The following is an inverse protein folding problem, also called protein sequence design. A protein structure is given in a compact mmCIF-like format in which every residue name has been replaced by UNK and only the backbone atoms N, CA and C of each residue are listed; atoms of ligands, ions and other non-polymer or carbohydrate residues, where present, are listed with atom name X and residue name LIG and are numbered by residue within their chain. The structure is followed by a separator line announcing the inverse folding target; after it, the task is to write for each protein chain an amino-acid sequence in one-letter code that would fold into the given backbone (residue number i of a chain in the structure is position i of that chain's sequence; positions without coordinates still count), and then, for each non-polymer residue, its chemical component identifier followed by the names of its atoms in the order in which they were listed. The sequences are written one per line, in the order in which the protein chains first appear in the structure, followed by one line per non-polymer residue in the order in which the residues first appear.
data_IF_654341890199
#
_entry.id   IF_654341890199
#
_cell.length_a   1.000
_cell.length_b   1.000
_cell.length_c   1.000
_cell.angle_alpha   90.00
_cell.angle_beta   90.00
_cell.angle_gamma   90.00
#
_symmetry.space_group_name_H-M   'P 1'
#
loop_
_entity.id
_entity.type
_entity.pdbx_description
1 polymer ?
#
# COMPACT_ATOMS: atom_id res chain seq x y z
N UNK A 1 2.96 -3.16 15.83
CA UNK A 1 2.67 -2.37 14.76
C UNK A 1 2.46 -1.18 15.41
N UNK A 2 0.88 -1.18 15.84
CA UNK A 2 0.11 0.40 16.06
C UNK A 2 0.86 0.91 17.48
N UNK A 3 1.13 -0.19 18.27
CA UNK A 3 1.71 0.09 19.68
C UNK A 3 2.94 1.15 19.41
N UNK A 4 3.96 0.33 18.51
CA UNK A 4 5.02 1.06 18.36
C UNK A 4 4.79 2.22 18.01
N UNK A 5 3.82 2.43 16.84
CA UNK A 5 4.03 3.87 16.35
C UNK A 5 3.11 5.00 17.72
N UNK A 6 2.43 4.51 18.42
CA UNK A 6 2.28 5.23 19.44
C UNK A 6 2.53 5.35 20.58
N UNK A 7 3.97 5.32 20.13
CA UNK A 7 4.99 5.26 21.14
C UNK A 7 6.18 6.39 20.68
N UNK A 8 5.75 5.92 19.15
CA UNK A 8 7.11 6.46 18.26
C UNK A 8 7.14 8.14 17.87
N UNK A 9 5.76 8.71 17.91
CA UNK A 9 4.93 9.61 18.15
C UNK A 9 5.57 11.04 18.55
N UNK A 10 5.80 10.00 20.40
CA UNK A 10 6.59 11.09 21.67
C UNK A 10 8.20 11.24 21.19
N UNK A 11 8.67 10.62 20.75
CA UNK A 11 10.13 10.86 20.06
C UNK A 11 10.50 12.62 20.09
N UNK A 12 11.61 12.71 21.24
CA UNK A 12 12.44 14.10 21.09
C UNK A 12 12.81 14.62 20.75
N UNK A 13 13.04 14.23 19.24
CA UNK A 13 13.67 14.43 18.47
C UNK A 13 13.89 13.39 16.42
N UNK A 14 14.52 13.59 15.37
CA UNK A 14 14.38 12.76 14.52
C UNK A 14 14.78 11.66 14.78
N UNK A 15 16.45 11.70 14.94
CA UNK A 15 16.98 10.89 15.67
C UNK A 15 16.31 9.53 16.80
N UNK A 16 15.56 9.88 17.46
CA UNK A 16 15.08 8.96 18.52
C UNK A 16 13.81 8.74 17.63
N UNK A 17 13.07 9.03 16.69
CA UNK A 17 12.12 8.85 15.77
C UNK A 17 12.07 7.53 15.19
N UNK A 18 14.07 7.92 14.32
CA UNK A 18 14.29 6.54 13.64
C UNK A 18 14.80 5.65 14.36
N UNK A 19 14.99 5.61 15.19
CA UNK A 19 15.06 4.29 15.83
C UNK A 19 14.19 3.59 16.70
N UNK A 20 13.51 4.41 17.55
CA UNK A 20 11.47 3.86 17.59
C UNK A 20 11.41 3.03 16.04
N UNK A 21 11.34 3.95 15.17
CA UNK A 21 10.83 3.15 13.97
C UNK A 21 11.13 1.47 13.25
N UNK A 22 12.44 1.70 13.74
CA UNK A 22 13.16 0.02 13.23
C UNK A 22 12.71 -0.97 13.59
N UNK A 23 12.24 -0.93 14.89
CA UNK A 23 10.88 -2.27 14.85
C UNK A 23 9.70 -2.61 13.95
N UNK A 24 9.34 -1.31 14.05
CA UNK A 24 8.14 -1.71 12.76
C UNK A 24 8.57 -1.42 11.47
N UNK A 25 9.53 -1.32 10.98
CA UNK A 25 9.68 -1.33 9.86
C UNK A 25 9.90 -2.97 9.77
N UNK A 26 10.82 -3.98 10.34
CA UNK A 26 11.09 -5.15 10.41
C UNK A 26 9.51 -5.90 10.67
N UNK A 27 8.56 -5.57 11.42
CA UNK A 27 7.69 -5.91 11.73
C UNK A 27 7.02 -5.99 10.82
N UNK A 28 6.35 -4.91 9.85
CA UNK A 28 5.71 -4.60 8.88
C UNK A 28 5.89 -5.31 7.41
N UNK A 29 7.65 -5.41 7.35
CA UNK A 29 8.03 -6.55 6.24
C UNK A 29 7.78 -7.84 6.60
N UNK A 30 8.15 -8.59 7.79
CA UNK A 30 7.25 -10.06 7.95
C UNK A 30 6.31 -10.02 8.46
N UNK A 31 5.60 -9.21 8.64
CA UNK A 31 3.81 -9.22 8.23
C UNK A 31 3.51 -9.14 6.79
N UNK A 32 3.48 -8.68 6.17
CA UNK A 32 3.80 -8.59 4.50
C UNK A 32 4.21 -9.71 3.88
N UNK A 33 5.39 -10.54 4.12
CA UNK A 33 5.82 -11.61 3.99
C UNK A 33 4.57 -12.73 4.54
N UNK A 34 4.39 -12.94 5.77
CA UNK A 34 3.25 -13.83 6.14
C UNK A 34 1.94 -13.78 5.80
N UNK A 35 1.44 -12.42 5.42
CA UNK A 35 0.13 -12.13 5.06
C UNK A 35 -0.07 -12.69 2.99
N UNK A 36 0.94 -12.55 2.40
CA UNK A 36 1.60 -12.64 0.93
C UNK A 36 1.53 -14.50 1.16
N UNK A 37 2.25 -14.85 1.61
CA UNK A 37 2.45 -16.47 2.20
C UNK A 37 0.92 -17.39 2.41
N UNK A 38 0.15 -16.58 3.02
CA UNK A 38 -0.53 -17.04 3.93
C UNK A 38 -2.13 -17.11 2.18
N UNK A 39 -2.01 -15.96 1.93
CA UNK A 39 -3.09 -15.45 0.52
C UNK A 39 -2.45 -16.59 -0.41
N UNK A 40 -1.44 -16.54 -0.94
CA UNK A 40 -1.14 -18.15 -1.84
C UNK A 40 -1.26 -19.32 -1.39
N UNK A 41 -1.37 -19.55 0.12
CA UNK A 41 -2.02 -20.83 0.49
C UNK A 41 -3.27 -21.07 0.39
N UNK A 42 -4.32 -19.65 0.65
CA UNK A 42 -5.53 -19.60 0.33
C UNK A 42 -6.18 -19.51 -1.21
N UNK A 43 -4.99 -19.04 -2.33
CA UNK A 43 -5.78 -19.08 -3.46
C UNK A 43 -5.26 -20.45 -3.58
N UNK A 44 -4.66 -21.40 -3.29
CA UNK A 44 -4.59 -22.48 -3.92
C UNK A 44 -5.62 -23.30 -3.53
N UNK A 45 -6.14 -23.19 -2.11
CA UNK A 45 -7.31 -23.81 -1.65
C UNK A 45 -8.45 -24.05 -2.55
N UNK A 46 -8.41 -22.45 -2.64
CA UNK A 46 -9.93 -21.78 -3.26
C UNK A 46 -9.64 -22.32 -4.87
N UNK A 47 -8.37 -22.56 -5.03
CA UNK A 47 -8.18 -23.40 -6.97
C UNK A 47 -9.06 -21.91 -7.90
N UNK A 48 -9.02 -20.55 -7.38
CA UNK A 48 -8.44 -19.39 -8.27
C UNK A 48 -8.13 -18.49 -7.60
N UNK A 49 -7.48 -17.51 -8.79
CA UNK A 49 -6.73 -16.16 -8.37
C UNK A 49 -7.85 -15.20 -7.16
N UNK A 50 -6.67 -14.85 -6.16
CA UNK A 50 -7.53 -13.89 -5.08
C UNK A 50 -6.52 -12.73 -4.71
N UNK A 51 -5.16 -12.85 -5.52
CA UNK A 51 -3.83 -12.04 -4.91
C UNK A 51 -4.36 -10.48 -5.21
N UNK A 52 -4.85 -10.34 -6.15
CA UNK A 52 -5.19 -8.65 -6.60
C UNK A 52 -6.21 -8.38 -5.80
N UNK A 53 -7.23 -9.35 -5.54
CA UNK A 53 -8.47 -8.70 -4.77
C UNK A 53 -7.77 -8.50 -2.88
N UNK A 54 -6.54 -9.33 -2.48
CA UNK A 54 -6.33 -9.28 -1.50
C UNK A 54 -5.30 -7.97 -0.86
N UNK A 55 -4.94 -7.52 -2.09
CA UNK A 55 -4.26 -5.94 -2.50
C UNK A 55 -5.48 -4.96 -2.79
N UNK A 56 -6.40 -4.96 -2.98
CA UNK A 56 -7.01 -4.32 -3.00
C UNK A 56 -7.91 -4.02 -1.87
N UNK A 57 -8.08 -4.77 -0.78
CA UNK A 57 -8.36 -4.64 0.63
C UNK A 57 -7.30 -3.85 1.21
N UNK A 58 -6.03 -4.10 1.06
CA UNK A 58 -4.88 -3.15 1.93
C UNK A 58 -5.13 -1.62 1.08
N UNK A 59 -5.19 -1.83 -0.67
CA UNK A 59 -5.40 -0.24 -0.52
C UNK A 59 -7.09 0.69 -0.16
N UNK A 60 -8.07 -0.52 -0.02
CA UNK A 60 -9.33 0.09 1.07
C UNK A 60 -8.78 0.39 2.00
N UNK A 61 -8.05 -0.19 2.65
CA UNK A 61 -7.81 -0.10 4.21
C UNK A 61 -7.14 1.84 4.47
N UNK A 62 -5.56 1.57 3.61
CA UNK A 62 -4.79 2.92 3.11
C UNK A 62 -5.71 4.06 2.62
N UNK A 63 -6.45 3.61 1.62
CA UNK A 63 -8.12 4.72 1.56
C UNK A 63 -8.75 5.61 2.68
N UNK A 64 -9.35 4.43 3.73
CA UNK A 64 -9.92 4.79 4.47
C UNK A 64 -8.87 5.51 5.69
N UNK A 65 -7.84 5.19 5.88
CA UNK A 65 -6.78 5.57 7.15
C UNK A 65 -6.16 7.05 6.40
N UNK A 66 -6.56 7.40 5.24
CA UNK A 66 -6.20 8.77 4.55
C UNK A 66 -7.37 9.50 5.00
N UNK A 67 -8.90 9.23 4.42
CA UNK A 67 -9.54 9.89 4.84
C UNK A 67 -9.88 10.22 6.96
N UNK A 68 -10.12 9.23 7.31
CA UNK A 68 -9.28 9.43 8.51
C UNK A 68 -8.36 10.22 9.24
N UNK A 69 -7.45 9.80 8.62
CA UNK A 69 -6.01 10.57 9.30
C UNK A 69 -6.17 11.88 8.40
N UNK A 70 -6.96 12.76 7.38
CA UNK A 70 -7.05 13.92 6.88
C UNK A 70 -8.41 14.72 7.44
N UNK A 71 -9.20 13.91 8.01
CA UNK A 71 -10.40 14.03 8.94
C UNK A 71 -9.91 14.98 10.35
N UNK A 72 -9.08 14.17 10.91
CA UNK A 72 -8.90 14.53 12.28
C UNK A 72 -7.26 15.61 12.31
N UNK A 73 -6.86 15.52 11.31
CA UNK A 73 -6.03 16.88 11.01
C UNK A 73 -6.65 17.85 10.78
N UNK A 74 -7.64 18.46 9.83
CA UNK A 74 -8.39 18.95 9.87
C UNK A 74 -8.98 19.38 11.03
N UNK A 75 -9.59 18.40 11.55
CA UNK A 75 -10.22 18.94 13.73
C UNK A 75 -8.99 19.22 14.08
N UNK A 76 -7.78 19.26 13.94
CA UNK A 76 -7.07 20.14 14.50
C UNK A 76 -6.32 18.91 16.24
N UNK A 77 -6.47 17.69 15.45
CA UNK A 77 -6.08 16.88 16.40
C UNK A 77 -4.60 16.61 16.69
N UNK A 78 -3.84 16.49 17.72
CA UNK A 78 -2.46 16.07 17.75
C UNK A 78 -2.03 14.79 17.46
N UNK A 79 -1.21 14.57 16.52
CA UNK A 79 -1.06 13.17 15.90
C UNK A 79 -0.57 12.19 17.40
N UNK A 80 -0.19 12.67 18.49
CA UNK A 80 -0.35 12.12 19.75
C UNK A 80 -1.79 11.27 20.13
N UNK A 81 -2.54 12.22 19.92
CA UNK A 81 -3.73 11.66 20.41
C UNK A 81 -4.54 10.95 19.18
N UNK A 82 -4.20 11.51 17.77
CA UNK A 82 -5.00 10.56 16.72
C UNK A 82 -3.89 8.93 17.12
N UNK A 83 -3.22 8.88 17.00
CA UNK A 83 -2.49 7.17 17.18
C UNK A 83 -2.84 6.72 18.56
N UNK A 84 -3.34 7.41 19.68
CA UNK A 84 -4.28 7.06 20.98
C UNK A 84 -5.63 6.56 20.89
N UNK A 85 -6.18 7.22 19.79
CA UNK A 85 -7.56 6.72 19.07
C UNK A 85 -7.47 5.54 17.80
N UNK A 86 -6.62 5.24 17.17
CA UNK A 86 -6.04 4.34 16.30
C UNK A 86 -5.90 2.51 16.76
N UNK A 87 -5.16 2.84 17.98
CA UNK A 87 -4.71 2.02 18.88
C UNK A 87 -5.63 0.82 19.31
N UNK A 88 -6.73 1.19 20.14
CA UNK A 88 -7.69 0.04 20.30
C UNK A 88 -8.70 0.53 19.05
N UNK A 89 -9.21 1.30 18.23
CA UNK A 89 -9.38 0.31 16.76
C UNK A 89 -8.99 -0.75 16.28
N UNK A 90 -7.45 -0.27 16.00
CA UNK A 90 -6.90 -2.00 15.33
C UNK A 90 -7.05 -2.83 16.67
N UNK A 91 -6.75 -2.95 18.02
CA UNK A 91 -6.81 -3.61 18.84
C UNK A 91 -8.19 -4.54 18.61
N UNK A 92 -9.56 -3.90 18.67
CA UNK A 92 -10.49 -4.36 18.04
C UNK A 92 -10.33 -4.96 17.00
N UNK A 93 -10.54 -4.29 16.26
CA UNK A 93 -10.84 -5.08 14.73
C UNK A 93 -9.90 -6.60 14.80
N UNK A 94 -8.28 -6.45 15.25
CA UNK A 94 -8.03 -7.73 15.56
C UNK A 94 -8.57 -8.55 16.50
N UNK A 95 -9.22 -8.34 17.00
CA UNK A 95 -10.45 -9.01 17.97
C UNK A 95 -11.26 -9.86 17.13
N UNK A 96 -11.95 -8.94 16.61
CA UNK A 96 -13.18 -8.96 15.66
C UNK A 96 -13.03 -9.80 14.28
N UNK A 97 -11.87 -9.87 13.76
CA UNK A 97 -11.58 -9.94 12.47
C UNK A 97 -10.61 -11.45 12.15
N UNK A 98 -9.84 -11.52 13.75
CA UNK A 98 -8.66 -12.13 13.34
C UNK A 98 -8.90 -13.35 14.62
N UNK A 99 -10.20 -12.92 15.64
CA UNK A 99 -10.03 -13.66 16.38
C UNK A 99 -10.39 -14.97 16.85
N UNK A 100 -10.75 -15.39 15.68
CA UNK A 100 -11.05 -17.07 15.43
C UNK A 100 -10.56 -17.40 14.16
N UNK A 101 -9.34 -17.08 13.74
CA UNK A 101 -8.70 -16.86 12.12
C UNK A 101 -7.83 -18.51 12.30
N UNK A 102 -8.15 -19.64 11.46
CA UNK A 102 -7.63 -20.73 11.27
C UNK A 102 -6.37 -20.54 9.89
N UNK A 103 -4.91 -20.75 9.99
CA UNK A 103 -4.19 -20.19 8.87
C UNK A 103 -4.55 -21.80 7.86
N UNK A 104 -4.47 -21.45 7.01
CA UNK A 104 -4.25 -22.57 5.45
C UNK A 104 -3.44 -23.24 5.93
N UNK A 105 -3.53 -24.50 5.65
CA UNK A 105 -2.44 -25.24 5.90
C UNK A 105 -1.14 -25.34 4.76
N UNK A 106 -0.33 -25.66 5.59
CA UNK A 106 0.97 -25.11 4.29
C UNK A 106 1.26 -25.52 3.94
N UNK A 107 1.39 -25.16 2.40
CA UNK A 107 1.61 -26.39 0.98
C UNK A 107 3.31 -26.71 0.97
N UNK A 108 3.66 -28.01 0.45
CA UNK A 108 4.38 -28.45 0.02
C UNK A 108 4.90 -28.56 -0.88
N UNK A 109 5.38 -27.05 -1.60
CA UNK A 109 6.01 -27.70 -2.89
C UNK A 109 6.89 -27.74 -3.59
N UNK A 110 8.04 -28.97 -2.56
CA UNK A 110 9.58 -29.29 -2.65
C UNK A 110 9.07 -30.77 -3.04
N UNK A 111 10.14 -30.65 -4.24
CA UNK A 111 10.60 -32.45 -4.77
C UNK A 111 11.49 -33.12 -3.65
N UNK A 112 11.48 -32.97 -2.48
CA UNK A 112 12.57 -32.88 -1.71
C UNK A 112 14.08 -32.50 -1.60
N UNK A 113 14.38 -31.43 -2.90
CA UNK A 113 15.58 -31.15 -2.76
C UNK A 113 15.81 -29.39 -1.77
N UNK A 114 16.90 -29.21 -1.30
CA UNK A 114 17.18 -27.69 -0.86
C UNK A 114 17.21 -26.81 -1.93
N UNK A 115 16.45 -25.81 -1.49
CA UNK A 115 16.45 -24.57 -2.86
C UNK A 115 17.67 -23.99 -2.30
N UNK A 116 18.40 -23.37 -3.64
CA UNK A 116 19.85 -22.56 -2.86
C UNK A 116 19.59 -21.78 -2.23
N UNK A 117 20.62 -21.59 -1.28
CA UNK A 117 21.01 -20.52 -0.69
C UNK A 117 21.04 -18.94 -1.42
N UNK A 118 21.49 -18.72 -2.64
CA UNK A 118 21.74 -18.25 -3.13
C UNK A 118 21.56 -18.19 -4.51
N UNK A 119 20.60 -17.36 -5.37
CA UNK A 119 20.33 -17.36 -6.40
C UNK A 119 20.65 -16.09 -7.09
N UNK A 120 21.27 -16.07 -8.50
CA UNK A 120 21.42 -14.97 -9.23
C UNK A 120 20.52 -14.73 -10.21
N UNK A 121 20.21 -12.97 -10.26
CA UNK A 121 18.80 -12.67 -10.84
C UNK A 121 18.97 -13.10 -12.57
N UNK A 122 18.61 -13.72 -13.17
CA UNK A 122 18.66 -13.90 -14.48
C UNK A 122 18.23 -12.87 -15.06
N UNK A 123 18.41 -12.52 -16.51
CA UNK A 123 18.44 -11.78 -17.41
C UNK A 123 16.79 -11.17 -17.52
N UNK A 124 15.83 -12.31 -17.81
CA UNK A 124 14.55 -12.51 -17.48
C UNK A 124 13.74 -11.35 -16.55
N UNK A 125 14.53 -11.33 -15.05
CA UNK A 125 14.07 -11.26 -13.81
C UNK A 125 14.27 -9.94 -13.81
N UNK A 126 15.62 -9.74 -14.02
CA UNK A 126 16.16 -8.25 -14.22
C UNK A 126 15.29 -7.15 -14.82
N UNK A 127 14.60 -7.89 -16.78
CA UNK A 127 14.01 -6.66 -16.92
C UNK A 127 12.60 -6.58 -16.38
N UNK A 128 11.86 -8.01 -15.83
CA UNK A 128 10.73 -7.39 -15.20
C UNK A 128 10.98 -6.64 -13.55
N UNK A 129 12.24 -6.50 -13.63
CA UNK A 129 12.47 -5.33 -11.70
C UNK A 129 12.70 -4.17 -12.88
N UNK A 130 13.09 -3.65 -14.01
CA UNK A 130 13.21 -2.77 -14.59
C UNK A 130 11.89 -2.07 -15.11
N UNK A 131 10.75 -2.79 -15.64
CA UNK A 131 9.27 -2.71 -16.10
C UNK A 131 9.01 -2.34 -14.98
N UNK A 132 9.03 -2.86 -13.58
CA UNK A 132 7.65 -2.45 -12.66
C UNK A 132 8.71 -1.68 -11.42
N UNK A 133 9.69 -1.32 -11.73
CA UNK A 133 10.70 -0.51 -10.88
C UNK A 133 9.88 1.05 -11.09
N UNK A 134 9.29 1.63 -11.82
CA UNK A 134 8.76 2.83 -12.45
C UNK A 134 7.42 2.73 -11.57
N UNK A 135 6.68 1.72 -11.73
CA UNK A 135 4.96 1.37 -11.21
C UNK A 135 5.18 1.78 -9.29
N UNK A 136 6.82 1.16 -8.64
CA UNK A 136 6.74 1.02 -7.35
C UNK A 136 7.25 2.09 -7.05
N UNK A 137 8.02 3.08 -7.89
CA UNK A 137 8.96 4.35 -7.48
C UNK A 137 7.50 5.54 -7.35
N UNK A 138 6.64 5.10 -8.37
CA UNK A 138 5.36 6.31 -8.62
C UNK A 138 4.29 5.83 -7.43
N UNK A 139 4.20 4.37 -7.27
CA UNK A 139 3.45 4.20 -5.91
C UNK A 139 3.96 4.46 -4.98
N UNK A 140 5.31 4.73 -4.18
CA UNK A 140 5.42 5.18 -3.07
C UNK A 140 6.11 6.87 -3.07
N UNK A 141 5.77 7.34 -4.78
CA UNK A 141 5.91 8.75 -4.54
C UNK A 141 4.70 9.43 -4.26
N UNK A 142 3.56 8.60 -4.70
CA UNK A 142 1.98 9.29 -4.25
C UNK A 142 1.53 8.84 -2.61
N UNK A 143 2.24 8.30 -2.38
CA UNK A 143 1.97 7.65 -0.97
C UNK A 143 2.46 8.53 0.27
N UNK A 144 3.57 9.02 -0.27
CA UNK A 144 4.80 9.83 0.36
C UNK A 144 4.51 11.47 0.36
N UNK A 145 4.27 11.46 -0.72
CA UNK A 145 4.43 13.21 -1.09
C UNK A 145 2.92 13.44 -1.62
N UNK A 146 2.28 13.07 -2.41
CA UNK A 146 0.90 13.52 -2.52
C UNK A 146 0.05 14.50 -1.49
N UNK A 147 0.20 14.15 -0.22
CA UNK A 147 -0.42 15.36 0.56
C UNK A 147 1.05 16.29 0.82
N UNK A 148 2.21 16.13 0.63
CA UNK A 148 2.80 17.23 0.61
C UNK A 148 3.00 18.44 -0.24
N UNK A 149 3.12 17.61 -1.52
CA UNK A 149 2.77 18.19 -2.98
C UNK A 149 1.75 19.16 -2.93
N UNK A 150 0.33 18.87 -2.05
CA UNK A 150 -0.81 19.64 -2.36
C UNK A 150 -0.94 21.08 -1.50
N UNK A 151 0.26 20.31 -0.34
CA UNK A 151 0.11 21.63 1.09
C UNK A 151 1.20 22.58 0.17
N UNK A 152 2.29 21.87 -0.05
CA UNK A 152 3.43 23.18 -0.80
C UNK A 152 3.17 23.54 -1.83
N UNK A 153 2.85 23.29 -2.93
CA UNK A 153 2.43 23.39 -4.41
C UNK A 153 1.36 24.70 -4.79
N UNK A 154 -0.08 23.87 -4.14
CA UNK A 154 -1.50 24.49 -4.32
C UNK A 154 -1.78 25.48 -3.05
N UNK A 155 -1.20 25.12 -1.63
CA UNK A 155 -1.22 25.23 -0.63
C UNK A 155 -2.84 25.45 -0.31
N UNK A 156 -3.00 23.96 -0.24
CA UNK A 156 -4.45 23.11 -0.09
C UNK A 156 -4.67 22.74 1.49
N UNK A 157 -5.52 22.88 2.21
CA UNK A 157 -6.02 22.56 3.70
C UNK A 157 -6.37 20.88 3.29
N UNK A 158 -5.69 20.64 4.98
CA UNK A 158 -5.33 19.22 5.65
C UNK A 158 -6.29 18.42 5.06
N UNK A 159 -7.00 18.23 4.75
CA UNK A 159 -8.42 17.62 4.55
C UNK A 159 -8.44 17.54 2.67
N UNK A 160 -8.02 18.47 1.78
CA UNK A 160 -8.32 18.00 0.40
C UNK A 160 -6.83 17.48 0.07
N UNK A 161 -5.55 17.62 0.96
CA UNK A 161 -4.01 16.79 1.08
C UNK A 161 -5.02 15.45 1.34
N UNK A 162 -5.33 15.19 2.64
CA UNK A 162 -5.44 14.01 2.94
C UNK A 162 -6.87 13.17 1.92
N UNK A 163 -7.38 14.01 1.43
CA UNK A 163 -8.27 13.33 0.10
C UNK A 163 -7.86 13.09 -1.22
N UNK A 164 -6.68 13.26 -1.22
CA UNK A 164 -5.49 13.26 -2.35
C UNK A 164 -4.76 11.48 -2.49
N UNK A 165 -4.26 11.36 -1.21
CA UNK A 165 -3.86 10.29 -0.75
C UNK A 165 -4.58 9.38 -0.74
N UNK A 166 -6.04 9.66 -0.36
CA UNK A 166 -7.04 8.59 -0.45
C UNK A 166 -8.39 8.14 -1.70
N UNK A 167 -7.53 9.60 -2.56
CA UNK A 167 -8.08 9.00 -4.26
C UNK A 167 -7.37 8.36 -5.02
N UNK A 168 -6.03 8.32 -4.87
CA UNK A 168 -4.99 7.68 -5.16
C UNK A 168 -5.10 6.28 -4.61
N UNK A 169 -5.29 6.16 -3.22
CA UNK A 169 -5.49 4.50 -2.76
C UNK A 169 -7.19 4.02 -3.18
N UNK A 170 -7.90 4.91 -3.49
CA UNK A 170 -9.03 4.19 -3.71
C UNK A 170 -9.37 3.63 -5.19
N UNK A 171 -8.69 4.39 -6.40
CA UNK A 171 -8.38 3.99 -7.81
C UNK A 171 -7.66 3.22 -7.91
N UNK A 172 -6.46 2.92 -6.97
CA UNK A 172 -5.89 1.83 -6.92
C UNK A 172 -6.57 0.47 -6.55
N UNK A 173 -7.04 0.85 -5.48
CA UNK A 173 -8.10 -0.51 -4.85
C UNK A 173 -9.19 -1.09 -5.93
N UNK A 174 -9.68 0.01 -6.90
CA UNK A 174 -10.44 -0.23 -7.57
C UNK A 174 -10.10 -1.07 -8.61
N UNK A 175 -9.05 -0.76 -9.20
CA UNK A 175 -8.45 -1.19 -10.28
C UNK A 175 -7.99 -2.82 -9.97
N UNK A 176 -6.97 -2.87 -8.79
CA UNK A 176 -6.70 -4.22 -8.53
C UNK A 176 -7.97 -4.99 -8.19
N UNK A 177 -9.40 -4.07 -7.60
CA UNK A 177 -10.61 -5.28 -7.36
C UNK A 177 -11.15 -6.35 -8.98
N UNK A 178 -11.15 -5.38 -10.01
CA UNK A 178 -11.23 -5.75 -11.30
C UNK A 178 -9.78 -6.74 -11.82
N UNK A 179 -8.75 -5.84 -11.29
CA UNK A 179 -7.59 -6.62 -12.52
C UNK A 179 -7.46 -8.07 -12.58
N UNK A 180 -8.11 -8.99 -11.77
CA UNK A 180 -7.81 -10.53 -12.04
C UNK A 180 -8.91 -10.95 -13.37
N UNK A 181 -10.16 -10.40 -13.30
CA UNK A 181 -10.49 -10.78 -14.74
C UNK A 181 -10.15 -9.85 -15.84
N UNK A 182 -9.91 -8.58 -15.84
CA UNK A 182 -9.30 -8.64 -16.63
C UNK A 182 -7.90 -8.68 -17.18
N UNK A 183 -6.69 -9.55 -16.69
CA UNK A 183 -5.79 -9.66 -16.97
C UNK A 183 -6.17 -11.58 -17.67
N UNK A 184 -7.08 -12.23 -16.96
CA UNK A 184 -7.64 -13.46 -17.46
C UNK A 184 -8.02 -13.50 -18.88
N UNK A 185 -8.68 -12.31 -18.90
CA UNK A 185 -9.27 -12.09 -20.93
C UNK A 185 -8.22 -11.88 -21.68
N UNK A 186 -7.30 -10.88 -20.97
CA UNK A 186 -5.90 -10.06 -22.03
C UNK A 186 -5.46 -10.94 -21.73
N UNK A 187 -4.05 -10.14 -22.84
CA UNK A 187 -2.35 -10.57 -22.25
C UNK A 187 -1.99 -10.29 -20.94
N UNK A 188 -1.33 -10.34 -20.23
CA UNK A 188 -0.85 -9.87 -19.39
C UNK A 188 0.42 -8.93 -19.48
N UNK A 189 0.94 -8.87 -21.03
CA UNK A 189 2.08 -7.96 -21.42
C UNK A 189 1.05 -6.96 -22.08
N UNK A 190 0.12 -7.33 -22.55
CA UNK A 190 -0.68 -6.17 -22.84
C UNK A 190 -1.51 -5.19 -21.78
N UNK A 191 -2.17 -5.73 -20.93
CA UNK A 191 -2.52 -4.75 -19.70
C UNK A 191 -1.01 -4.02 -18.87
N UNK A 192 -0.36 -4.54 -18.60
CA UNK A 192 0.99 -4.29 -18.11
C UNK A 192 1.51 -2.84 -19.26
N UNK A 193 1.32 -2.86 -20.42
CA UNK A 193 1.90 -1.32 -21.23
C UNK A 193 0.91 -0.42 -20.86
N UNK A 194 -0.51 -1.30 -21.04
CA UNK A 194 -1.32 0.16 -20.58
C UNK A 194 -1.33 0.60 -19.69
N UNK A 195 -1.10 0.07 -18.24
CA UNK A 195 -1.27 0.81 -17.51
C UNK A 195 0.05 1.40 -17.40
N UNK A 196 0.63 1.46 -17.44
CA UNK A 196 2.73 1.93 -17.82
C UNK A 196 1.83 3.42 -18.58
N UNK A 197 1.64 3.18 -20.26
CA UNK A 197 0.81 4.09 -20.20
C UNK A 197 0.35 5.29 -19.27
N UNK A 198 -1.26 4.40 -18.61
CA UNK A 198 -1.72 5.61 -17.95
C UNK A 198 -1.32 6.18 -16.81
N UNK A 199 -0.10 5.72 -16.08
CA UNK A 199 0.58 5.73 -15.15
C UNK A 199 1.43 7.02 -15.51
N UNK A 200 2.29 6.76 -16.74
CA UNK A 200 2.59 7.47 -17.01
C UNK A 200 1.66 9.33 -17.66
N UNK A 201 0.60 9.13 -18.22
CA UNK A 201 -0.06 10.32 -18.50
C UNK A 201 -0.83 10.97 -17.30
N UNK A 202 -1.29 10.07 -16.25
CA UNK A 202 -0.94 10.76 -14.57
C UNK A 202 0.19 11.42 -14.35
N UNK A 203 1.40 11.30 -14.25
CA UNK A 203 2.88 12.01 -14.02
C UNK A 203 2.35 13.04 -14.81
N UNK A 204 2.00 13.32 -15.91
CA UNK A 204 1.74 14.15 -17.15
C UNK A 204 0.94 15.18 -16.41
N UNK A 205 -0.47 14.74 -16.01
CA UNK A 205 -1.07 15.82 -15.89
C UNK A 205 -0.99 16.44 -14.25
N UNK A 206 -0.03 15.68 -13.15
CA UNK A 206 -0.04 16.16 -11.98
C UNK A 206 1.42 16.91 -12.26
N UNK A 207 2.35 16.71 -13.69
CA UNK A 207 3.32 17.92 -13.23
C UNK A 207 2.89 18.70 -13.83
N UNK A 208 1.89 19.49 -15.07
CA UNK A 208 1.34 20.32 -15.65
C UNK A 208 0.07 20.84 -15.32
N UNK A 209 -0.18 20.09 -13.91
CA UNK A 209 -1.09 21.07 -13.35
C UNK A 209 -1.93 22.33 -13.08
N UNK A 210 -2.54 22.74 -13.37
CA UNK A 210 -2.75 24.17 -13.40
C UNK A 210 -3.60 24.72 -11.96
N UNK A 211 -4.35 23.36 -11.60
CA UNK A 211 -5.13 23.29 -10.47
C UNK A 211 -5.13 22.21 -9.58
N UNK A 212 -5.40 22.16 -8.15
CA UNK A 212 -5.42 20.97 -7.26
C UNK A 212 -6.17 19.75 -7.97
N UNK A 213 -7.60 20.13 -8.49
CA UNK A 213 -8.52 19.03 -8.86
C UNK A 213 -7.78 18.42 -9.71
N UNK A 214 -6.93 19.26 -10.91
CA UNK A 214 -6.46 18.27 -11.88
C UNK A 214 -5.55 17.51 -11.10
N UNK A 215 -4.86 18.07 -10.71
CA UNK A 215 -3.41 16.85 -10.03
C UNK A 215 -4.45 15.92 -8.88
N UNK A 216 -5.19 16.49 -8.57
CA UNK A 216 -5.55 15.22 -7.95
C UNK A 216 -6.43 14.14 -9.19
N UNK A 217 -6.88 14.54 -10.14
CA UNK A 217 -6.97 13.74 -11.30
C UNK A 217 -5.75 12.65 -11.65
N UNK A 218 -4.67 13.52 -11.87
CA UNK A 218 -3.12 12.60 -12.15
C UNK A 218 -2.94 11.75 -11.22
N UNK A 219 -3.75 11.46 -9.98
CA UNK A 219 -2.94 11.06 -9.28
C UNK A 219 -3.93 9.90 -8.91
N UNK A 220 -5.40 9.96 -9.35
CA UNK A 220 -6.51 9.06 -9.61
C UNK A 220 -5.94 8.10 -10.75
#
# INVERSE_FOLDING_TARGET
IALAYAIAVHAPGPFALFLMLLPVGLMIGSVEIILNVEADRTEFLLGRRIMNRAHSFWSMGFFGAGLFGGALAHLGLSPQLHLAVVLPMVGLSMMLFLGGYDPAPARHTGTGDAAPMFARPTLPILVLVAVTLSAMLLEGASIDWSAIYMRTVFDTGPFVAGCTVALFAFSQATTRFFADSFVDRHSPSGVARVLLATMAAGVLIVFFSPAPAVSMLGFA
#
